data_IF_992047185941
#
_entry.id   IF_992047185941
#
_cell.length_a   1.000
_cell.length_b   1.000
_cell.length_c   1.000
_cell.angle_alpha   90.00
_cell.angle_beta   90.00
_cell.angle_gamma   90.00
#
_symmetry.space_group_name_H-M   'P 1'
#
loop_
_entity.id
_entity.type
_entity.pdbx_description
1 polymer ?
#
# COMPACT_ATOMS: atom_id res chain seq x y z
N UNK A 1 -0.83 31.98 -9.09
CA UNK A 1 -1.04 31.05 -7.63
C UNK A 1 -0.61 29.91 -8.30
N UNK A 2 0.45 29.62 -7.04
CA UNK A 2 1.05 28.10 -7.85
C UNK A 2 0.11 27.08 -6.95
N UNK A 3 -0.05 25.99 -7.52
CA UNK A 3 -0.37 25.36 -7.08
C UNK A 3 0.21 23.77 -6.67
N UNK A 4 -0.33 23.21 -5.38
CA UNK A 4 0.18 22.49 -4.26
C UNK A 4 0.83 21.61 -5.57
N UNK A 5 1.62 20.81 -4.89
CA UNK A 5 2.06 19.44 -5.38
C UNK A 5 1.08 18.39 -4.73
N UNK A 6 0.00 17.64 -5.24
CA UNK A 6 -1.05 17.03 -5.12
C UNK A 6 -0.44 15.20 -5.13
N UNK A 7 0.54 15.10 -5.78
CA UNK A 7 0.98 13.45 -6.17
C UNK A 7 2.20 13.47 -5.06
N UNK A 8 2.12 11.94 -4.08
CA UNK A 8 2.72 12.07 -3.58
C UNK A 8 4.36 11.44 -4.53
N UNK A 9 5.52 11.28 -3.70
CA UNK A 9 6.69 10.72 -3.81
C UNK A 9 6.38 9.24 -3.53
N UNK A 10 7.27 8.58 -4.41
CA UNK A 10 6.74 6.83 -4.24
C UNK A 10 8.12 6.40 -3.95
N UNK A 11 8.11 5.32 -2.95
CA UNK A 11 9.29 4.42 -2.86
C UNK A 11 9.28 2.65 -2.50
N UNK A 12 9.66 1.84 -3.12
CA UNK A 12 9.42 0.45 -3.14
C UNK A 12 10.08 -0.68 -1.78
N UNK A 13 9.75 -1.02 -1.61
CA UNK A 13 10.42 -1.69 -0.50
C UNK A 13 11.33 -3.10 -1.59
N UNK A 14 12.26 -4.25 -1.30
CA UNK A 14 12.63 -4.89 -1.83
C UNK A 14 11.29 -6.09 -1.69
N UNK A 15 10.32 -6.35 -0.70
CA UNK A 15 9.36 -7.24 -0.53
C UNK A 15 8.19 -7.15 -1.29
N UNK A 16 8.45 -5.96 -2.01
CA UNK A 16 7.20 -5.18 -2.98
C UNK A 16 7.10 -5.74 -4.10
N UNK A 17 8.70 -5.49 -4.28
CA UNK A 17 9.14 -5.92 -5.81
C UNK A 17 9.10 -7.36 -6.28
N UNK A 18 9.58 -8.10 -5.16
CA UNK A 18 9.53 -9.56 -4.98
C UNK A 18 7.74 -10.21 -5.36
N UNK A 19 7.04 -9.79 -4.50
CA UNK A 19 5.82 -9.77 -4.38
C UNK A 19 5.22 -9.68 -6.13
N UNK A 20 5.21 -8.36 -6.38
CA UNK A 20 4.46 -7.63 -7.14
C UNK A 20 4.99 -8.80 -8.30
N UNK A 21 5.92 -8.49 -8.97
CA UNK A 21 6.90 -9.32 -9.53
C UNK A 21 6.40 -11.09 -10.22
N UNK A 22 6.02 -11.78 -8.69
CA UNK A 22 5.16 -12.95 -8.39
C UNK A 22 3.70 -13.03 -9.33
N UNK A 23 3.18 -11.67 -9.63
CA UNK A 23 1.57 -11.38 -9.44
C UNK A 23 1.31 -12.29 -10.52
N UNK A 24 0.13 -12.72 -11.31
CA UNK A 24 0.06 -12.69 -12.61
C UNK A 24 -0.40 -11.62 -13.35
N UNK A 25 -0.51 -11.43 -14.68
CA UNK A 25 -1.16 -9.96 -15.82
C UNK A 25 -2.10 -9.37 -14.89
N UNK A 26 -3.01 -10.32 -14.83
CA UNK A 26 -4.19 -9.28 -14.77
C UNK A 26 -4.34 -8.55 -13.20
N UNK A 27 -3.16 -9.68 -12.41
CA UNK A 27 -3.20 -8.87 -10.78
C UNK A 27 -2.17 -7.95 -10.93
N UNK A 28 -1.61 -7.86 -11.57
CA UNK A 28 -0.36 -6.93 -12.07
C UNK A 28 -1.28 -5.20 -12.36
N UNK A 29 -2.09 -5.38 -13.29
CA UNK A 29 -2.97 -4.49 -13.80
C UNK A 29 -3.48 -3.53 -12.72
N UNK A 30 -4.08 -4.38 -11.67
CA UNK A 30 -4.89 -4.52 -11.05
C UNK A 30 -4.63 -3.61 -9.75
N UNK A 31 -3.36 -4.26 -9.30
CA UNK A 31 -2.37 -3.52 -8.23
C UNK A 31 -1.67 -2.58 -8.71
N UNK A 32 -1.50 -2.03 -10.16
CA UNK A 32 -0.84 -0.67 -10.98
C UNK A 32 -2.05 0.16 -10.84
N UNK A 33 -3.25 0.00 -11.22
CA UNK A 33 -4.26 1.01 -10.57
C UNK A 33 -4.62 1.43 -9.57
N UNK A 34 -4.18 0.42 -8.64
CA UNK A 34 -4.44 0.79 -6.73
C UNK A 34 -3.17 1.79 -6.94
N UNK A 35 -2.22 1.22 -7.23
CA UNK A 35 -0.90 2.30 -6.50
C UNK A 35 -1.09 3.36 -7.38
N UNK A 36 -1.69 3.82 -8.61
CA UNK A 36 -1.65 5.18 -8.96
C UNK A 36 -2.50 6.34 -8.59
N UNK A 37 -3.87 5.58 -7.86
CA UNK A 37 -4.80 6.03 -7.20
C UNK A 37 -4.33 6.42 -5.78
N UNK A 38 -3.60 5.91 -5.83
CA UNK A 38 -2.87 6.11 -4.01
C UNK A 38 -1.65 7.24 -4.17
N UNK A 39 -0.48 7.34 -4.81
CA UNK A 39 -0.22 8.40 -5.18
C UNK A 39 -0.47 9.78 -5.78
N UNK A 40 -1.39 9.43 -6.37
CA UNK A 40 -2.34 10.77 -6.65
C UNK A 40 -3.42 11.12 -5.53
N UNK A 41 -3.67 10.25 -4.18
CA UNK A 41 -4.09 10.34 -3.46
C UNK A 41 -5.82 10.80 -3.86
N UNK A 42 -6.19 9.95 -4.95
CA UNK A 42 -7.70 9.85 -5.43
C UNK A 42 -8.51 9.34 -4.38
N UNK A 43 -9.78 9.80 -3.84
CA UNK A 43 -10.63 8.55 -3.30
C UNK A 43 -10.74 7.72 -4.35
N UNK A 44 -11.25 6.75 -3.67
CA UNK A 44 -11.50 5.67 -4.53
C UNK A 44 -12.55 4.80 -3.30
N UNK A 45 -13.87 4.48 -3.84
CA UNK A 45 -14.41 3.75 -2.70
C UNK A 45 -13.82 2.32 -2.54
N UNK A 46 -13.38 2.15 -3.61
CA UNK A 46 -12.96 0.55 -4.02
C UNK A 46 -11.67 0.21 -3.27
N UNK A 47 -10.47 1.22 -2.99
CA UNK A 47 -9.59 0.82 -1.88
C UNK A 47 -9.69 0.61 -1.17
N UNK A 48 -10.69 0.99 -0.19
CA UNK A 48 -10.87 0.68 1.19
C UNK A 48 -9.77 1.25 2.22
N UNK A 49 -8.80 1.93 1.76
CA UNK A 49 -7.76 2.39 2.84
C UNK A 49 -8.01 2.22 4.16
N UNK A 50 -7.49 1.25 5.12
CA UNK A 50 -7.36 1.42 6.55
C UNK A 50 -6.04 0.92 7.39
N UNK A 51 -5.83 1.52 8.49
CA UNK A 51 -5.13 1.43 9.48
C UNK A 51 -4.58 -0.10 9.67
N UNK A 52 -3.42 -1.05 10.01
CA UNK A 52 -3.49 -2.20 10.14
C UNK A 52 -3.20 -2.28 11.77
N UNK A 53 -3.98 -2.65 12.69
CA UNK A 53 -3.72 -2.88 14.24
C UNK A 53 -3.06 -4.19 14.55
N UNK A 54 -2.23 -3.93 15.56
CA UNK A 54 -2.62 -2.57 16.85
C UNK A 54 -2.16 -1.23 16.83
N UNK A 55 -0.96 -1.22 15.92
CA UNK A 55 0.11 0.02 15.88
C UNK A 55 -0.36 0.89 15.23
N UNK A 56 -0.76 0.33 13.96
CA UNK A 56 -1.42 1.90 13.19
C UNK A 56 0.02 2.08 12.28
N UNK A 57 0.79 1.41 12.00
CA UNK A 57 2.17 2.22 11.72
C UNK A 57 1.82 1.94 10.12
N UNK A 58 1.38 0.66 9.81
CA UNK A 58 0.42 0.43 8.23
C UNK A 58 -0.31 0.75 8.04
N UNK A 59 -0.89 1.12 6.79
CA UNK A 59 -1.88 0.94 6.27
C UNK A 59 -2.33 0.27 5.04
N UNK A 60 -3.30 -0.69 4.99
CA UNK A 60 -3.67 -1.36 3.68
C UNK A 60 -4.59 -0.79 2.95
N UNK A 61 -4.61 -0.79 1.78
CA UNK A 61 -5.44 -0.94 0.68
C UNK A 61 -5.49 -2.06 -0.15
N UNK A 62 -6.84 -2.32 -0.71
CA UNK A 62 -8.19 -3.27 -1.09
C UNK A 62 -6.95 -2.98 -2.80
N UNK A 63 -6.70 -3.99 -3.41
CA UNK A 63 -6.97 -4.39 -4.82
C UNK A 63 -8.17 -5.06 -5.38
N UNK A 64 -8.20 -6.09 -4.86
CA UNK A 64 -8.85 -7.06 -5.16
C UNK A 64 -9.56 -8.31 -4.13
N UNK A 65 -10.37 -8.75 -4.11
CA UNK A 65 -10.91 -9.21 -2.98
C UNK A 65 -9.60 -10.27 -2.25
N UNK A 66 -8.77 -10.74 -2.87
CA UNK A 66 -7.71 -11.41 -2.03
C UNK A 66 -6.80 -10.46 -2.16
N UNK A 67 -5.85 -9.65 -2.84
CA UNK A 67 -4.88 -8.96 -2.69
C UNK A 67 -5.17 -7.61 -1.69
N UNK A 68 -3.85 -7.53 -0.71
CA UNK A 68 -3.96 -6.03 -0.42
C UNK A 68 -2.29 -5.50 -0.66
N UNK A 69 -2.60 -4.21 -0.91
CA UNK A 69 -1.30 -3.14 -0.65
C UNK A 69 -1.18 -3.22 0.84
N UNK A 70 0.14 -2.98 1.23
CA UNK A 70 0.54 -2.60 2.84
C UNK A 70 1.70 -1.11 2.20
N UNK A 71 1.40 -0.58 2.71
CA UNK A 71 2.06 1.18 2.74
C UNK A 71 1.75 1.90 4.07
N UNK A 72 2.54 2.84 3.87
CA UNK A 72 2.56 3.91 4.82
C UNK A 72 3.10 5.23 4.07
N UNK A 73 2.66 6.40 5.04
CA UNK A 73 2.83 7.78 4.54
C UNK A 73 3.77 8.56 5.92
N UNK A 74 4.47 9.03 4.93
CA UNK A 74 5.21 10.37 5.79
C UNK A 74 5.66 11.06 5.00
N UNK A 75 5.17 12.42 5.44
CA UNK A 75 5.59 14.08 4.72
C UNK A 75 4.33 13.21 3.15
N UNK A 76 5.35 13.09 2.00
CA UNK A 76 4.78 13.66 0.92
C UNK A 76 5.55 12.14 0.09
N UNK A 77 5.84 11.22 0.71
CA UNK A 77 6.09 10.23 0.56
C UNK A 77 5.27 9.32 1.07
N UNK A 78 5.04 7.73 -0.28
CA UNK A 78 4.32 6.88 0.50
C UNK A 78 5.58 5.77 -0.27
N UNK A 79 5.31 4.94 1.03
CA UNK A 79 6.35 3.43 0.79
C UNK A 79 5.22 2.59 0.45
N UNK A 80 5.31 2.00 -0.55
CA UNK A 80 5.23 0.58 -0.74
C UNK A 80 5.77 -0.50 -0.05
N UNK A 81 5.01 -1.35 0.88
CA UNK A 81 6.13 -2.13 1.74
C UNK A 81 5.91 -3.50 1.13
N UNK A 82 5.00 -4.12 0.54
CA UNK A 82 4.43 -5.12 0.50
C UNK A 82 2.99 -5.54 -0.44
N UNK A 83 3.09 -6.24 -1.05
CA UNK A 83 1.54 -7.16 -1.54
C UNK A 83 1.12 -8.35 -0.80
N UNK A 84 0.18 -8.48 -0.26
CA UNK A 84 0.24 -9.49 0.92
C UNK A 84 -1.66 -10.12 0.36
N UNK A 85 -2.04 -10.96 0.40
CA UNK A 85 -3.04 -12.13 0.40
C UNK A 85 -3.68 -11.50 1.77
N UNK A 86 -4.73 -11.65 1.77
CA UNK A 86 -5.80 -10.74 2.73
C UNK A 86 -5.43 -11.47 3.94
N UNK A 87 -5.60 -12.45 3.92
CA UNK A 87 -5.27 -13.58 5.42
C UNK A 87 -3.86 -13.40 5.82
N UNK A 88 -3.03 -12.48 5.22
CA UNK A 88 -1.47 -11.96 5.82
C UNK A 88 -1.36 -10.84 6.29
N UNK A 89 -2.38 -10.05 6.65
CA UNK A 89 -2.64 -8.24 6.62
C UNK A 89 -1.91 -8.66 8.53
N UNK A 90 -2.02 -9.54 8.64
CA UNK A 90 -1.65 -9.21 10.78
C UNK A 90 -0.26 -9.02 10.78
N UNK A 91 -0.08 -9.89 10.13
CA UNK A 91 1.89 -9.69 9.61
C UNK A 91 2.44 -8.15 9.62
N UNK A 92 1.80 -7.29 9.61
CA UNK A 92 1.95 -5.80 9.42
C UNK A 92 1.18 -5.37 10.76
N UNK A 93 0.44 -5.76 11.58
CA UNK A 93 -0.25 -5.11 12.46
C UNK A 93 1.01 -4.50 13.50
N UNK A 94 2.42 -4.82 13.34
CA UNK A 94 3.19 -3.97 14.48
C UNK A 94 4.29 -3.53 13.81
N UNK A 95 4.92 -2.18 14.15
CA UNK A 95 5.89 -0.91 13.76
C UNK A 95 6.95 -2.32 13.84
N UNK A 96 7.85 -2.07 12.60
CA UNK A 96 9.11 -2.53 12.74
C UNK A 96 10.05 -2.35 14.38
N UNK A 97 10.78 -3.13 14.47
CA UNK A 97 11.53 -3.35 15.86
C UNK A 97 10.53 -2.95 16.95
N UNK A 98 9.45 -3.07 17.42
CA UNK A 98 8.74 -3.69 18.59
C UNK A 98 8.48 -4.63 18.93
N UNK A 99 9.35 -4.57 20.23
CA UNK A 99 9.02 -5.98 20.91
C UNK A 99 8.16 -6.31 22.10
N UNK A 100 7.61 -7.35 22.23
CA UNK A 100 5.94 -8.08 22.97
C UNK A 100 6.97 -8.13 24.26
#
# INVERSE_FOLDING_TARGET
>A
MARKQTFLAAEWSEPWKERYAELSSDRQVACDKAVISLIKRSESSGLRIKPIHPDKYYSEARINSGDRIVFRIEGETIFFVDVVKHDDISRYGKRPGRRN
#
